data_IF_256241237119
#
_entry.id   IF_256241237119
#
_cell.length_a   1.000
_cell.length_b   1.000
_cell.length_c   1.000
_cell.angle_alpha   90.00
_cell.angle_beta   90.00
_cell.angle_gamma   90.00
#
_symmetry.space_group_name_H-M   'P 1'
#
loop_
_entity.id
_entity.type
_entity.pdbx_description
1 polymer ?
#
# COMPACT_ATOMS: atom_id res chain seq x y z
N UNK A 1 -36.58 8.64 20.45
CA UNK A 1 -35.39 8.80 19.92
C UNK A 1 -34.83 6.97 19.58
N UNK A 2 -35.35 6.63 18.54
CA UNK A 2 -34.81 5.39 18.03
C UNK A 2 -33.56 5.40 16.87
N UNK A 3 -32.62 4.72 17.71
CA UNK A 3 -31.24 5.14 17.01
C UNK A 3 -31.02 3.81 15.70
N UNK A 4 -31.50 4.12 14.67
CA UNK A 4 -31.78 3.37 13.63
C UNK A 4 -30.22 2.74 13.31
N UNK A 5 -29.81 2.10 14.31
CA UNK A 5 -27.98 1.33 13.84
C UNK A 5 -28.15 0.18 13.40
N UNK A 6 -28.46 -0.17 12.14
CA UNK A 6 -28.84 -1.53 11.49
C UNK A 6 -27.30 -1.86 12.13
N UNK A 7 -27.64 -3.75 11.95
CA UNK A 7 -26.44 -4.78 12.16
C UNK A 7 -25.55 -4.19 11.72
N UNK A 8 -25.25 -3.96 9.86
CA UNK A 8 -24.59 -4.18 9.31
C UNK A 8 -23.54 -2.84 9.68
N UNK A 9 -23.92 -1.72 9.96
CA UNK A 9 -23.64 -0.69 10.56
C UNK A 9 -22.77 -0.46 11.46
N UNK A 10 -23.50 -1.72 12.88
CA UNK A 10 -22.60 -1.82 13.58
C UNK A 10 -21.07 -1.95 13.69
N UNK A 11 -21.26 -3.31 12.44
CA UNK A 11 -20.24 -4.28 12.20
C UNK A 11 -19.22 -3.73 11.95
N UNK A 12 -19.69 -2.30 10.84
CA UNK A 12 -18.41 -2.05 10.20
C UNK A 12 -17.84 -0.54 10.62
N UNK A 13 -18.91 -0.33 11.94
CA UNK A 13 -18.02 0.77 13.07
C UNK A 13 -16.80 -0.43 13.63
N UNK A 14 -17.03 -1.79 13.97
CA UNK A 14 -16.52 -2.34 15.01
C UNK A 14 -15.55 -2.59 14.26
N UNK A 15 -15.12 -3.11 12.76
CA UNK A 15 -14.24 -3.42 11.95
C UNK A 15 -13.26 -2.02 12.20
N UNK A 16 -13.83 -1.02 12.08
CA UNK A 16 -13.02 0.27 11.67
C UNK A 16 -12.00 0.26 13.60
N UNK A 17 -13.14 0.32 14.04
CA UNK A 17 -11.94 0.32 15.70
C UNK A 17 -11.00 -0.50 15.81
N UNK A 18 -11.46 -1.96 15.70
CA UNK A 18 -10.57 -2.78 15.61
C UNK A 18 -9.30 -3.12 14.44
N UNK A 19 -9.55 -2.23 13.42
CA UNK A 19 -8.20 -1.73 12.30
C UNK A 19 -8.04 -0.81 12.99
N UNK A 20 -7.91 0.31 13.76
CA UNK A 20 -7.51 1.55 14.57
C UNK A 20 -6.39 0.72 15.84
N UNK A 21 -7.28 -0.20 16.36
CA UNK A 21 -6.55 -0.72 17.76
C UNK A 21 -5.43 -1.29 16.87
N UNK A 22 -5.78 -2.02 15.88
CA UNK A 22 -4.38 -3.06 15.09
C UNK A 22 -3.28 -2.22 15.18
N UNK A 23 -3.45 -0.51 14.46
CA UNK A 23 -2.48 0.22 13.80
C UNK A 23 -1.78 0.61 15.06
N UNK A 24 -2.58 1.09 16.48
CA UNK A 24 -1.92 1.31 17.45
C UNK A 24 -0.82 0.27 17.99
N UNK A 25 -1.33 -1.07 18.06
CA UNK A 25 -0.72 -1.72 18.50
C UNK A 25 0.43 -2.16 17.77
N UNK A 26 0.55 -1.76 16.62
CA UNK A 26 1.91 -2.14 15.42
C UNK A 26 2.57 -0.22 15.97
N UNK A 27 1.83 0.42 15.88
CA UNK A 27 3.40 1.48 16.42
C UNK A 27 3.86 1.49 18.08
N UNK A 28 3.12 1.12 18.96
CA UNK A 28 3.43 0.59 19.97
C UNK A 28 4.75 -0.56 20.12
N UNK A 29 4.60 -1.34 19.62
CA UNK A 29 5.29 -2.62 18.88
C UNK A 29 6.62 -1.90 18.21
N UNK A 30 6.68 -1.09 17.27
CA UNK A 30 7.43 -0.58 16.55
C UNK A 30 8.51 0.44 17.68
N UNK A 31 7.82 1.50 18.44
CA UNK A 31 8.24 2.17 19.06
C UNK A 31 9.25 1.39 20.03
N UNK A 32 9.08 0.69 20.66
CA UNK A 32 10.07 -0.58 21.64
C UNK A 32 11.43 -0.80 20.58
N UNK A 33 11.39 -1.11 19.27
CA UNK A 33 12.60 -1.64 18.52
C UNK A 33 13.70 -0.72 18.50
N UNK A 34 14.54 -1.15 18.44
CA UNK A 34 16.09 0.22 18.02
C UNK A 34 16.00 0.09 16.49
N UNK A 35 16.28 1.69 16.07
CA UNK A 35 16.22 1.97 15.16
C UNK A 35 16.62 0.89 13.93
N UNK A 36 17.79 0.19 13.79
CA UNK A 36 17.97 -1.10 13.17
C UNK A 36 17.39 -1.92 12.95
N UNK A 37 16.97 -2.39 13.98
CA UNK A 37 15.80 -3.55 14.07
C UNK A 37 14.35 -2.89 12.97
N UNK A 38 13.85 -1.69 13.77
CA UNK A 38 12.83 -0.98 12.97
C UNK A 38 13.02 -1.03 11.38
N UNK A 39 14.33 -0.93 11.18
CA UNK A 39 15.24 -0.79 9.50
C UNK A 39 14.67 -2.42 8.52
N UNK A 40 14.94 -3.30 9.61
CA UNK A 40 15.25 -4.61 9.40
C UNK A 40 13.77 -5.45 9.20
N UNK A 41 12.78 -5.04 9.93
CA UNK A 41 11.72 -5.38 9.81
C UNK A 41 10.78 -4.81 8.66
N UNK A 42 11.09 -3.67 8.73
CA UNK A 42 10.40 -2.69 7.08
C UNK A 42 10.96 -3.62 5.98
N UNK A 43 12.61 -3.48 6.13
CA UNK A 43 12.56 -4.63 4.76
C UNK A 43 12.31 -5.71 4.53
N UNK A 44 12.05 -6.63 5.58
CA UNK A 44 11.44 -7.85 5.90
C UNK A 44 9.96 -7.93 4.91
N UNK A 45 9.32 -6.78 5.14
CA UNK A 45 8.07 -6.88 5.01
C UNK A 45 7.32 -6.01 3.37
N UNK A 46 8.33 -5.25 3.21
CA UNK A 46 9.47 -4.53 1.71
C UNK A 46 8.63 -5.27 1.17
N UNK A 47 7.40 -4.68 -0.18
CA UNK A 47 7.26 -6.00 -1.32
C UNK A 47 8.55 -6.19 -2.37
N UNK A 48 8.57 -7.31 -2.73
CA UNK A 48 9.32 -8.32 -3.30
C UNK A 48 10.84 -7.40 -4.34
N UNK A 49 11.15 -7.23 -4.28
CA UNK A 49 12.30 -6.27 -4.96
C UNK A 49 12.41 -6.56 -6.41
N UNK A 50 11.23 -7.38 -7.04
CA UNK A 50 11.37 -6.87 -8.59
C UNK A 50 10.09 -6.09 -8.99
N UNK A 51 10.60 -4.53 -8.56
CA UNK A 51 10.54 -3.47 -8.88
C UNK A 51 10.92 -3.22 -10.07
N UNK A 52 9.99 -2.64 -11.18
CA UNK A 52 10.62 -2.66 -12.33
C UNK A 52 11.00 -1.15 -12.90
N UNK A 53 10.14 0.15 -11.43
CA UNK A 53 10.54 1.26 -11.70
C UNK A 53 10.33 1.82 -10.24
N UNK A 54 10.71 2.66 -9.78
CA UNK A 54 10.67 3.57 -8.90
C UNK A 54 11.03 5.34 -9.29
N UNK A 55 10.20 5.84 -9.21
CA UNK A 55 10.35 7.42 -9.49
C UNK A 55 9.63 8.20 -7.92
N UNK A 56 10.75 9.02 -7.68
CA UNK A 56 10.56 10.33 -7.03
C UNK A 56 9.95 11.29 -7.47
N UNK A 57 8.94 11.92 -7.20
CA UNK A 57 8.28 13.36 -6.72
C UNK A 57 7.66 13.88 -5.94
N UNK A 58 8.06 14.68 -5.79
CA UNK A 58 7.55 15.66 -4.22
C UNK A 58 8.13 14.87 -2.92
N UNK A 59 8.89 14.37 -2.49
CA UNK A 59 9.20 13.13 -1.80
C UNK A 59 8.48 12.07 -1.97
N UNK A 60 7.68 11.73 -2.30
CA UNK A 60 6.88 10.57 -2.55
C UNK A 60 7.29 9.74 -3.54
N UNK A 61 7.92 8.55 -3.63
CA UNK A 61 7.92 7.02 -3.79
C UNK A 61 7.14 6.24 -4.51
N UNK A 62 7.02 6.25 -6.07
CA UNK A 62 6.41 5.95 -6.63
C UNK A 62 6.55 4.60 -7.23
N UNK A 63 6.02 3.52 -6.77
CA UNK A 63 6.79 2.46 -7.17
C UNK A 63 5.91 1.65 -8.21
N UNK A 64 6.61 0.99 -9.51
CA UNK A 64 5.38 0.18 -10.36
C UNK A 64 6.27 -1.33 -10.83
N UNK A 65 5.55 -2.12 -9.48
CA UNK A 65 5.84 -3.21 -10.44
C UNK A 65 5.14 -3.82 -11.39
N UNK A 66 5.89 -3.82 -12.55
CA UNK A 66 4.60 -3.88 -13.99
C UNK A 66 5.51 -6.06 -13.97
N UNK A 67 4.54 -6.49 -14.54
CA UNK A 67 4.79 -8.09 -14.73
C UNK A 67 4.59 -7.76 -16.22
N UNK A 68 5.73 -7.26 -17.06
CA UNK A 68 6.34 -7.75 -18.14
C UNK A 68 6.73 -8.80 -18.27
N UNK A 69 5.83 -10.02 -18.76
CA UNK A 69 5.88 -10.59 -19.70
C UNK A 69 7.07 -10.51 -21.42
N UNK A 70 8.39 -11.13 -21.19
CA UNK A 70 8.19 -10.36 -22.54
C UNK A 70 7.54 -11.24 -23.97
N UNK A 71 6.97 -12.48 -23.50
CA UNK A 71 5.92 -12.62 -24.12
C UNK A 71 4.53 -12.22 -24.71
N UNK A 72 4.51 -10.97 -23.63
CA UNK A 72 3.41 -10.15 -24.09
C UNK A 72 2.95 -9.02 -24.73
N UNK A 73 2.14 -9.05 -25.97
CA UNK A 73 1.83 -7.85 -27.22
C UNK A 73 2.19 -6.48 -26.58
N UNK A 74 2.20 -6.07 -25.51
CA UNK A 74 2.50 -4.85 -25.11
C UNK A 74 3.53 -4.16 -24.71
N UNK A 75 4.37 -3.82 -25.48
CA UNK A 75 5.62 -3.48 -24.42
C UNK A 75 6.04 -2.40 -23.85
N UNK A 76 7.18 -1.75 -22.79
CA UNK A 76 6.91 -0.68 -21.55
C UNK A 76 6.41 0.13 -22.15
N UNK A 77 6.88 0.78 -23.46
CA UNK A 77 7.36 2.42 -23.64
C UNK A 77 5.70 2.72 -24.13
N UNK A 78 5.27 1.32 -24.88
CA UNK A 78 3.19 1.61 -25.27
C UNK A 78 2.48 1.45 -24.07
N UNK A 79 3.18 0.67 -23.57
CA UNK A 79 1.64 0.95 -21.82
C UNK A 79 1.95 2.26 -21.16
N UNK A 80 3.26 2.56 -20.78
CA UNK A 80 3.03 4.33 -20.21
C UNK A 80 2.80 5.00 -21.02
N UNK A 81 3.34 5.15 -21.87
CA UNK A 81 2.39 6.49 -22.78
C UNK A 81 0.64 6.25 -22.90
N UNK A 82 0.43 4.89 -23.23
CA UNK A 82 -0.81 4.61 -23.08
C UNK A 82 -1.62 5.48 -21.39
N UNK A 83 -1.28 4.80 -20.29
CA UNK A 83 -1.59 5.49 -19.39
C UNK A 83 -1.21 7.08 -19.09
N UNK A 84 -0.56 7.42 -19.22
CA UNK A 84 0.44 9.11 -19.64
C UNK A 84 -0.43 9.91 -20.38
N UNK A 85 -1.03 9.57 -21.63
CA UNK A 85 -1.59 9.78 -22.86
C UNK A 85 -3.03 9.63 -22.94
N UNK A 86 -3.67 8.89 -21.56
CA UNK A 86 -5.23 9.27 -21.15
C UNK A 86 -5.69 10.16 -20.44
N UNK A 87 -5.63 11.83 -21.24
CA UNK A 87 -6.45 12.52 -20.50
C UNK A 87 -7.90 12.29 -20.14
N UNK A 88 -8.14 12.87 -19.19
CA UNK A 88 -9.23 12.53 -17.95
C UNK A 88 -10.32 12.84 -18.60
#
# INVERSE_FOLDING_TARGET
MNSYIDKTTREDFTEDAAIRKAIDNIYDMLAELPKEERLAFFKQISKPKNLDFVKEVDGIYYVVCSHFDRGQREDMITKVNRILSTEV
#
